data_IF_390177801953
#
_entry.id   IF_390177801953
#
_cell.length_a   1.000
_cell.length_b   1.000
_cell.length_c   1.000
_cell.angle_alpha   90.00
_cell.angle_beta   90.00
_cell.angle_gamma   90.00
#
_symmetry.space_group_name_H-M   'P 1'
#
loop_
_entity.id
_entity.type
_entity.pdbx_description
1 polymer ?
#
# COMPACT_ATOMS: atom_id res chain seq x y z
N UNK A 1 -28.89 17.62 -74.40
CA UNK A 1 -27.82 18.13 -74.10
C UNK A 1 -27.98 17.53 -72.22
N UNK A 2 -26.79 16.43 -71.94
CA UNK A 2 -26.69 16.05 -71.05
C UNK A 2 -26.22 17.15 -69.68
N UNK A 3 -27.04 17.25 -68.58
CA UNK A 3 -26.49 17.67 -67.82
C UNK A 3 -25.76 17.08 -66.58
N UNK A 4 -23.69 17.35 -66.58
CA UNK A 4 -23.67 17.22 -65.31
C UNK A 4 -23.92 17.10 -64.00
N UNK A 5 -23.93 15.76 -63.15
CA UNK A 5 -24.03 16.17 -61.80
C UNK A 5 -22.59 16.11 -61.08
N UNK A 6 -22.62 16.96 -60.64
CA UNK A 6 -21.43 16.64 -59.79
C UNK A 6 -21.77 15.42 -58.06
N UNK A 7 -20.50 14.93 -58.88
CA UNK A 7 -19.87 13.79 -57.70
C UNK A 7 -19.43 14.69 -56.55
N UNK A 8 -20.12 14.80 -55.52
CA UNK A 8 -19.69 15.23 -54.10
C UNK A 8 -19.17 13.87 -53.20
N UNK A 9 -17.49 14.02 -53.28
CA UNK A 9 -16.49 13.30 -53.01
C UNK A 9 -16.82 13.13 -51.34
N UNK A 10 -17.61 12.48 -50.64
CA UNK A 10 -17.60 12.85 -49.28
C UNK A 10 -16.46 12.15 -48.44
N UNK A 11 -15.60 12.70 -48.33
CA UNK A 11 -14.33 12.66 -47.07
C UNK A 11 -14.51 12.05 -46.07
N UNK A 12 -14.72 10.81 -45.85
CA UNK A 12 -14.57 9.89 -44.91
C UNK A 12 -13.15 10.36 -43.68
N UNK A 13 -13.44 11.56 -42.98
CA UNK A 13 -12.60 11.62 -42.24
C UNK A 13 -12.51 10.28 -40.82
N UNK A 14 -11.56 10.00 -40.85
CA UNK A 14 -11.29 8.57 -39.46
C UNK A 14 -11.83 9.20 -38.63
N UNK A 15 -12.44 9.15 -37.76
CA UNK A 15 -13.25 9.25 -36.12
C UNK A 15 -11.45 8.80 -35.55
N UNK A 16 -10.83 9.58 -35.59
CA UNK A 16 -9.17 9.40 -34.38
C UNK A 16 -10.14 9.09 -33.19
N UNK A 17 -10.68 7.70 -32.29
CA UNK A 17 -11.00 7.59 -30.85
C UNK A 17 -9.85 8.32 -30.37
N UNK A 18 -9.93 8.90 -29.34
CA UNK A 18 -8.95 9.17 -28.55
C UNK A 18 -9.25 7.83 -27.58
N UNK A 19 -8.81 7.35 -27.56
CA UNK A 19 -8.25 6.21 -26.30
C UNK A 19 -8.06 6.98 -25.00
N UNK A 20 -9.20 6.99 -23.95
CA UNK A 20 -8.67 7.77 -22.60
C UNK A 20 -7.51 6.94 -22.36
N UNK A 21 -6.35 7.72 -22.17
CA UNK A 21 -5.17 7.29 -21.20
C UNK A 21 -5.76 6.64 -19.96
N UNK A 22 -5.35 5.70 -20.08
CA UNK A 22 -5.69 4.89 -18.51
C UNK A 22 -5.17 5.69 -17.13
N UNK A 23 -5.92 5.72 -16.50
CA UNK A 23 -6.08 7.19 -15.11
C UNK A 23 -4.86 6.37 -14.57
N UNK A 24 -3.78 6.93 -14.84
CA UNK A 24 -2.62 6.90 -13.76
C UNK A 24 -2.82 7.56 -12.65
N UNK A 25 -2.89 7.09 -11.17
CA UNK A 25 -3.09 7.14 -9.66
C UNK A 25 -4.42 7.30 -9.93
N UNK A 26 -5.11 6.12 -10.13
CA UNK A 26 -7.04 5.87 -9.69
C UNK A 26 -7.32 4.70 -8.76
N UNK A 27 -5.77 4.03 -8.35
CA UNK A 27 -5.77 2.83 -7.31
C UNK A 27 -4.76 3.09 -6.63
N UNK A 28 -5.17 2.07 -5.02
CA UNK A 28 -4.44 2.19 -4.43
C UNK A 28 -2.92 1.25 -4.92
N UNK A 29 -1.52 1.49 -3.92
CA UNK A 29 -0.52 0.42 -4.36
C UNK A 29 0.30 0.47 -3.47
N UNK A 30 1.29 -1.00 -3.11
CA UNK A 30 1.98 -0.90 -2.30
C UNK A 30 3.50 0.47 -2.36
N UNK A 31 3.77 1.36 -1.54
CA UNK A 31 4.61 2.23 -1.51
C UNK A 31 6.04 1.73 -0.81
N UNK A 32 5.71 0.95 0.73
CA UNK A 32 7.37 0.42 0.69
C UNK A 32 6.66 -0.83 1.26
N UNK A 33 7.88 -1.70 1.67
CA UNK A 33 8.37 -3.40 1.69
C UNK A 33 9.26 -3.20 3.03
N UNK A 34 8.94 -3.79 4.25
CA UNK A 34 10.12 -3.58 5.41
C UNK A 34 10.10 -5.46 5.62
N UNK A 35 11.24 -5.85 5.18
CA UNK A 35 11.96 -6.83 5.56
C UNK A 35 13.07 -6.68 6.78
N UNK A 36 12.41 -6.26 7.69
CA UNK A 36 13.67 -6.23 9.36
C UNK A 36 14.03 -7.81 9.56
N UNK A 37 14.56 -7.84 11.02
CA UNK A 37 15.09 -8.85 11.62
C UNK A 37 13.72 -9.75 12.59
N UNK A 38 13.64 -10.88 12.37
CA UNK A 38 12.83 -11.55 12.90
C UNK A 38 11.34 -11.61 12.03
N UNK A 39 10.35 -11.40 13.04
CA UNK A 39 9.09 -10.61 12.90
C UNK A 39 9.19 -9.12 12.42
N UNK A 40 10.22 -8.23 12.62
CA UNK A 40 10.13 -6.42 12.29
C UNK A 40 10.09 -6.59 10.81
N UNK A 41 8.65 -6.60 10.36
CA UNK A 41 7.97 -6.50 9.01
C UNK A 41 6.77 -5.78 9.09
N UNK A 42 6.79 -4.71 8.23
CA UNK A 42 5.63 -4.10 7.59
C UNK A 42 5.24 -3.81 5.71
N UNK A 43 4.29 -3.25 5.65
CA UNK A 43 3.66 -3.11 4.58
C UNK A 43 3.24 -2.08 4.72
N UNK A 44 3.67 -1.20 3.73
CA UNK A 44 3.17 0.39 3.14
C UNK A 44 2.41 0.62 2.26
N UNK A 45 0.79 1.02 2.32
CA UNK A 45 -0.11 1.82 0.98
C UNK A 45 -0.30 2.91 0.82
N UNK A 46 0.21 2.94 -0.53
CA UNK A 46 -0.40 4.57 -0.59
C UNK A 46 -1.38 4.77 -1.48
N UNK A 47 -2.59 5.51 -1.06
CA UNK A 47 -3.71 6.61 -1.72
C UNK A 47 -3.30 7.50 -2.43
N UNK A 48 -2.81 7.16 -4.43
CA UNK A 48 -2.70 8.62 -5.22
C UNK A 48 -3.93 9.13 -5.72
N UNK A 49 -5.06 8.45 -4.93
CA UNK A 49 -6.13 9.58 -5.73
C UNK A 49 -6.53 10.67 -4.77
N UNK A 50 -7.41 11.13 -5.60
CA UNK A 50 -7.76 12.93 -4.43
C UNK A 50 -9.22 12.10 -4.08
N UNK A 51 -9.61 10.55 -3.13
CA UNK A 51 -10.39 10.57 -2.56
C UNK A 51 -9.79 9.85 -1.55
N UNK A 52 -10.79 9.66 -0.38
CA UNK A 52 -10.72 8.36 0.34
C UNK A 52 -11.03 7.48 0.15
N UNK A 53 -10.64 6.64 0.09
CA UNK A 53 -10.64 4.81 -0.07
C UNK A 53 -11.20 3.87 1.34
N UNK A 54 -12.35 3.53 0.93
CA UNK A 54 -12.39 2.23 1.86
C UNK A 54 -11.73 1.44 2.25
N UNK A 55 -10.45 1.10 3.25
CA UNK A 55 -10.07 -0.09 3.10
C UNK A 55 -10.91 -1.44 3.03
N UNK A 56 -11.70 -1.43 3.91
CA UNK A 56 -12.43 -2.47 4.24
C UNK A 56 -12.84 -3.61 2.81
N UNK A 57 -12.66 -2.54 1.50
CA UNK A 57 -12.86 -3.37 0.30
C UNK A 57 -11.48 -4.53 0.33
N UNK A 58 -10.37 -4.31 0.60
CA UNK A 58 -9.10 -4.78 0.55
C UNK A 58 -8.53 -5.60 1.44
N UNK A 59 -7.50 -6.51 0.61
CA UNK A 59 -7.03 -7.57 1.38
C UNK A 59 -5.84 -7.37 0.94
N UNK A 60 -4.37 -8.44 2.19
CA UNK A 60 -2.98 -8.20 2.11
C UNK A 60 -3.29 -9.79 1.64
N UNK A 61 -2.69 -10.50 1.21
CA UNK A 61 -2.73 -12.17 1.13
C UNK A 61 -0.92 -12.60 0.75
N UNK A 62 -0.38 -13.59 1.40
CA UNK A 62 1.09 -14.03 1.42
C UNK A 62 0.95 -15.06 0.93
N UNK A 63 1.97 -15.32 -0.53
CA UNK A 63 2.25 -16.86 -0.83
C UNK A 63 3.12 -16.91 -0.90
N UNK A 64 3.21 -17.91 0.89
CA UNK A 64 4.50 -18.11 1.14
C UNK A 64 5.57 -18.90 0.07
N UNK A 65 6.80 -18.66 -0.18
CA UNK A 65 7.65 -19.85 -0.39
C UNK A 65 7.31 -19.99 -2.03
N UNK A 66 7.22 -18.91 -2.83
CA UNK A 66 6.66 -19.30 -4.18
C UNK A 66 5.38 -20.38 -4.78
N UNK A 67 4.52 -20.16 -3.10
CA UNK A 67 3.13 -21.03 -3.33
C UNK A 67 2.30 -20.41 -4.80
N UNK A 68 1.58 -21.05 -5.07
CA UNK A 68 0.29 -20.33 -6.09
C UNK A 68 -0.76 -20.08 -5.56
N UNK A 69 -1.07 -20.57 -4.06
CA UNK A 69 -1.91 -19.98 -3.31
C UNK A 69 -1.51 -19.73 -1.68
N UNK A 70 -2.48 -18.47 -0.95
CA UNK A 70 -1.90 -18.14 0.15
C UNK A 70 -2.20 -18.82 1.31
N UNK A 71 -2.94 -20.03 1.14
CA UNK A 71 -3.12 -20.73 2.13
C UNK A 71 -2.20 -20.53 3.80
N UNK A 72 -0.83 -21.17 3.34
CA UNK A 72 -0.07 -21.54 4.09
C UNK A 72 0.58 -19.92 4.13
N UNK A 73 0.63 -18.90 3.95
CA UNK A 73 1.38 -17.48 3.92
C UNK A 73 0.45 -16.46 4.58
N UNK A 74 -1.23 -16.97 4.67
CA UNK A 74 -2.37 -16.00 5.36
C UNK A 74 -2.43 -15.19 4.87
N UNK A 75 -3.83 -14.52 5.44
CA UNK A 75 -4.53 -13.04 4.78
C UNK A 75 -4.87 -12.65 5.59
N UNK A 76 -4.41 -10.93 5.66
CA UNK A 76 -5.33 -10.32 6.50
C UNK A 76 -6.20 -9.28 5.78
N UNK A 77 -7.50 -8.75 6.38
CA UNK A 77 -8.63 -8.03 6.01
C UNK A 77 -8.31 -6.09 6.64
N UNK A 78 -7.97 -5.60 5.45
CA UNK A 78 -8.02 -4.13 6.16
C UNK A 78 -8.62 -3.02 6.58
N UNK A 79 -8.38 -2.33 7.56
CA UNK A 79 -10.12 -2.08 8.04
C UNK A 79 -9.11 -0.29 8.06
N UNK A 80 -10.59 0.20 8.18
CA UNK A 80 -10.24 1.79 8.05
C UNK A 80 -10.88 2.56 6.99
N UNK A 81 -10.08 3.84 7.09
CA UNK A 81 -10.35 4.52 5.46
C UNK A 81 -8.91 4.73 5.64
N UNK A 82 -8.46 5.21 4.15
CA UNK A 82 -7.00 5.61 3.85
C UNK A 82 -7.36 7.04 2.77
N UNK A 83 -7.11 8.17 3.20
CA UNK A 83 -7.47 9.65 2.88
C UNK A 83 -6.55 9.85 1.73
N UNK A 84 -6.87 11.12 0.67
CA UNK A 84 -6.29 10.54 -0.42
C UNK A 84 -4.71 11.67 -0.13
N UNK A 85 -3.77 11.06 -0.80
CA UNK A 85 -2.72 11.66 -0.84
C UNK A 85 -1.45 10.91 0.72
N UNK A 86 -2.74 10.04 0.96
CA UNK A 86 -2.11 9.46 2.85
C UNK A 86 -1.44 7.86 2.81
N UNK A 87 -0.56 7.22 3.34
CA UNK A 87 -0.40 5.85 3.60
C UNK A 87 -0.92 5.67 5.03
N UNK A 88 -0.92 4.16 4.52
CA UNK A 88 -1.60 2.86 5.17
C UNK A 88 -0.53 2.34 5.55
N UNK A 89 -0.46 1.76 6.66
CA UNK A 89 0.70 0.67 6.94
C UNK A 89 -0.30 -0.31 7.75
N UNK A 90 0.42 -1.70 7.45
CA UNK A 90 -0.02 -3.05 7.96
C UNK A 90 1.41 -3.46 8.61
N UNK A 91 1.30 -3.80 10.30
CA UNK A 91 2.36 -4.38 10.93
C UNK A 91 2.84 -5.26 11.26
N UNK A 92 3.62 -6.29 11.52
CA UNK A 92 3.68 -7.67 12.07
C UNK A 92 3.15 -7.73 13.76
N UNK A 93 1.73 -8.39 13.72
CA UNK A 93 1.40 -8.10 15.34
C UNK A 93 1.52 -9.38 16.08
N UNK A 94 2.72 -9.85 16.15
CA UNK A 94 3.43 -10.88 17.42
C UNK A 94 4.43 -9.91 18.21
N UNK A 95 3.23 -10.11 19.09
CA UNK A 95 4.20 -9.22 20.39
C UNK A 95 5.40 -10.29 21.35
N UNK A 96 4.89 -11.48 21.58
CA UNK A 96 5.90 -12.06 22.28
C UNK A 96 6.73 -13.00 21.18
N UNK A 97 7.39 -13.63 21.86
CA UNK A 97 8.34 -14.77 21.55
C UNK A 97 7.04 -16.11 21.29
N UNK A 98 7.73 -16.98 20.07
CA UNK A 98 6.71 -18.25 20.00
C UNK A 98 7.84 -19.41 19.73
N UNK A 99 7.96 -20.20 20.59
CA UNK A 99 8.32 -21.05 20.55
C UNK A 99 8.01 -22.37 19.36
N UNK A 100 8.51 -22.17 18.52
CA UNK A 100 8.47 -23.54 17.17
C UNK A 100 8.74 -25.04 17.08
N UNK A 101 9.23 -24.89 18.40
CA UNK A 101 10.04 -26.46 19.01
C UNK A 101 11.35 -27.05 18.64
N UNK A 102 12.25 -27.82 18.67
CA UNK A 102 13.77 -27.89 18.53
C UNK A 102 14.90 -26.94 18.41
N UNK A 103 13.97 -26.03 19.34
CA UNK A 103 15.18 -25.08 19.82
C UNK A 103 14.74 -23.55 18.74
N UNK A 104 13.90 -23.30 18.01
CA UNK A 104 14.12 -22.44 16.93
C UNK A 104 12.31 -21.83 17.26
N UNK A 105 12.71 -20.62 17.59
CA UNK A 105 12.36 -19.10 18.38
C UNK A 105 11.65 -18.13 17.16
N UNK A 106 10.31 -17.88 16.65
CA UNK A 106 9.66 -16.92 16.16
C UNK A 106 9.63 -15.57 17.20
N UNK A 107 10.76 -14.64 16.83
CA UNK A 107 10.61 -13.59 17.77
C UNK A 107 9.87 -12.76 17.44
N UNK A 108 9.22 -12.20 18.65
CA UNK A 108 8.09 -10.77 18.74
C UNK A 108 8.86 -9.66 17.10
N UNK A 109 8.20 -8.82 17.25
CA UNK A 109 8.33 -7.64 16.30
C UNK A 109 8.73 -6.73 17.11
N UNK A 110 9.87 -5.80 16.31
CA UNK A 110 10.04 -4.53 16.97
C UNK A 110 9.37 -4.20 17.92
N UNK A 111 8.88 -3.38 18.72
CA UNK A 111 7.81 -2.90 19.88
C UNK A 111 7.71 -1.42 18.91
N UNK A 112 9.04 -0.78 18.66
CA UNK A 112 8.73 0.83 18.20
C UNK A 112 8.31 -0.03 16.62
N UNK A 113 8.49 -0.51 16.11
CA UNK A 113 7.85 -1.06 14.91
C UNK A 113 6.41 -1.09 14.83
N UNK A 114 5.89 -2.46 16.19
CA UNK A 114 4.37 -2.06 16.53
C UNK A 114 4.06 -1.01 16.65
N UNK A 115 4.50 0.20 17.73
CA UNK A 115 3.91 1.39 18.02
C UNK A 115 3.27 2.35 17.23
N UNK A 116 3.89 2.01 16.26
CA UNK A 116 3.54 2.72 14.53
C UNK A 116 1.91 2.45 14.29
N UNK A 117 1.81 1.09 14.34
CA UNK A 117 0.57 0.34 14.39
C UNK A 117 -0.72 0.96 14.93
N UNK A 118 -0.31 1.42 16.54
CA UNK A 118 -0.99 2.11 17.24
C UNK A 118 -1.40 3.53 16.91
N UNK A 119 -0.86 4.23 15.71
CA UNK A 119 -1.74 5.06 14.70
C UNK A 119 -2.78 4.72 13.62
N UNK A 120 -3.96 5.25 14.01
CA UNK A 120 -4.94 4.95 12.86
C UNK A 120 -4.29 6.07 11.56
N UNK A 121 -4.30 5.74 10.15
CA UNK A 121 -5.24 4.64 9.70
C UNK A 121 -4.31 3.27 10.03
N UNK A 122 -3.40 3.13 10.47
CA UNK A 122 -2.40 1.86 10.40
C UNK A 122 -3.04 0.34 11.18
N UNK A 123 -2.84 -0.54 11.06
CA UNK A 123 -2.95 -1.90 11.78
C UNK A 123 -2.09 -2.88 11.82
N UNK A 124 -2.42 -3.46 12.68
CA UNK A 124 -1.27 -4.89 13.00
C UNK A 124 -1.95 -5.97 12.37
N UNK A 125 -1.08 -7.08 11.35
CA UNK A 125 -2.39 -8.16 11.25
C UNK A 125 -2.07 -9.36 12.58
N UNK A 126 -2.85 -10.43 11.93
CA UNK A 126 -3.16 -11.30 12.73
C UNK A 126 -1.95 -12.73 12.97
N UNK A 127 -2.43 -13.38 14.21
CA UNK A 127 -1.43 -14.37 14.29
C UNK A 127 -0.73 -15.31 13.19
N UNK A 128 0.43 -15.45 13.21
CA UNK A 128 0.43 -16.58 12.14
C UNK A 128 -0.53 -17.60 11.36
N UNK A 129 -1.00 -18.48 10.27
CA UNK A 129 0.18 -17.10 9.30
C UNK A 129 -0.59 -16.00 9.30
N UNK A 130 -0.11 -15.05 9.12
CA UNK A 130 -0.14 -13.82 8.59
C UNK A 130 0.74 -13.05 7.37
N UNK A 131 -0.10 -11.86 6.62
CA UNK A 131 1.29 -11.17 5.30
C UNK A 131 2.34 -10.83 5.57
N UNK A 132 2.44 -10.16 7.33
CA UNK A 132 3.60 -9.39 7.22
C UNK A 132 5.08 -11.04 7.74
N UNK A 133 4.68 -11.91 7.90
CA UNK A 133 5.46 -12.55 7.90
C UNK A 133 6.15 -13.44 6.78
N UNK A 134 7.12 -12.68 6.16
CA UNK A 134 7.28 -12.42 5.15
C UNK A 134 9.01 -12.89 5.21
N UNK A 135 9.41 -13.17 4.31
CA UNK A 135 10.70 -13.71 4.29
C UNK A 135 11.66 -13.13 2.96
N UNK A 136 11.04 -13.14 2.23
CA UNK A 136 12.14 -12.22 1.25
C UNK A 136 11.83 -12.65 -0.43
N UNK A 137 11.30 -14.33 -0.03
CA UNK A 137 11.18 -14.90 -1.59
C UNK A 137 9.41 -15.61 -1.65
N UNK A 138 8.32 -14.27 -0.54
CA UNK A 138 7.16 -14.89 -0.81
C UNK A 138 6.70 -13.56 -1.89
N UNK A 139 5.25 -13.75 -2.36
CA UNK A 139 4.90 -12.85 -3.42
C UNK A 139 3.80 -12.24 -2.54
N UNK A 140 3.93 -11.18 -2.25
CA UNK A 140 2.49 -10.45 -1.71
C UNK A 140 1.74 -9.78 -2.49
N UNK A 141 0.28 -9.54 -2.51
CA UNK A 141 -0.90 -9.50 -3.27
C UNK A 141 -1.64 -8.45 -2.12
N UNK A 142 -1.83 -6.99 -2.97
CA UNK A 142 -3.05 -5.90 -2.34
C UNK A 142 -4.26 -6.60 -3.35
N UNK A 143 -5.20 -7.47 -2.57
CA UNK A 143 -6.37 -7.68 -3.04
C UNK A 143 -7.44 -6.93 -2.97
N UNK A 144 -8.62 -6.95 -4.23
CA UNK A 144 -9.78 -5.03 -3.91
C UNK A 144 -10.83 -6.51 -4.02
N UNK A 145 -12.25 -6.84 -3.32
CA UNK A 145 -13.21 -7.59 -2.94
C UNK A 145 -13.90 -6.32 -3.64
N UNK A 146 -15.42 -7.03 -4.58
CA UNK A 146 -16.27 -6.29 -5.25
C UNK A 146 -17.26 -5.90 -4.24
N UNK A 147 -17.38 -6.69 -3.12
CA UNK A 147 -18.68 -7.00 -1.90
C UNK A 147 -17.89 -6.57 -0.70
N UNK A 148 -16.55 -6.61 -0.57
CA UNK A 148 -16.48 -6.23 1.35
C UNK A 148 -16.50 -7.20 2.29
N UNK A 149 -16.45 -8.87 1.28
CA UNK A 149 -17.09 -9.59 2.13
C UNK A 149 -15.98 -10.98 1.77
N UNK A 150 -15.89 -10.77 0.12
CA UNK A 150 -15.46 -12.27 -0.01
C UNK A 150 -14.32 -12.04 -0.66
N UNK A 151 -13.25 -12.85 -1.39
CA UNK A 151 -12.05 -12.92 -2.33
C UNK A 151 -12.45 -13.55 -3.64
N UNK A 152 -13.81 -13.80 -3.92
CA UNK A 152 -14.23 -15.41 -4.97
C UNK A 152 -14.18 -14.39 -5.92
N UNK A 153 -14.33 -13.11 -5.97
CA UNK A 153 -14.62 -12.25 -7.64
C UNK A 153 -13.16 -11.02 -6.82
N UNK A 154 -12.79 -11.22 -6.01
CA UNK A 154 -11.26 -10.56 -5.53
C UNK A 154 -10.15 -10.00 -6.58
N UNK A 155 -9.91 -9.16 -7.06
CA UNK A 155 -8.57 -8.54 -8.24
C UNK A 155 -7.50 -8.24 -7.77
N UNK A 156 -6.10 -8.52 -8.36
CA UNK A 156 -5.14 -7.97 -7.66
C UNK A 156 -5.06 -6.13 -8.15
N UNK A 157 -4.75 -5.40 -6.78
CA UNK A 157 -4.69 -4.08 -7.18
C UNK A 157 -3.18 -3.63 -7.40
N UNK A 158 -1.95 -4.49 -6.64
CA UNK A 158 -0.88 -4.46 -6.74
C UNK A 158 -0.08 -5.29 -6.27
N UNK A 159 1.09 -6.45 -6.98
CA UNK A 159 1.71 -7.54 -6.47
C UNK A 159 3.05 -7.02 -6.12
N UNK A 160 3.98 -7.60 -5.30
CA UNK A 160 5.35 -7.71 -4.66
C UNK A 160 5.28 -9.15 -5.20
N UNK A 161 6.35 -9.54 -6.36
CA UNK A 161 6.88 -10.50 -6.65
C UNK A 161 5.40 -11.37 -7.53
N UNK A 162 6.30 -12.79 -7.79
CA UNK A 162 5.77 -13.54 -8.47
C UNK A 162 5.01 -14.99 -7.96
N UNK A 163 3.87 -15.31 -8.34
CA UNK A 163 2.73 -16.00 -7.45
C UNK A 163 3.02 -17.20 -8.64
N UNK A 164 3.26 -18.48 -8.02
CA UNK A 164 3.56 -20.05 -8.24
C UNK A 164 4.82 -20.24 -8.39
N UNK A 165 5.97 -19.75 -8.28
CA UNK A 165 7.26 -20.64 -9.02
C UNK A 165 7.54 -21.62 -7.76
N UNK A 166 6.75 -22.26 -6.62
CA UNK A 166 6.76 -23.06 -6.42
C UNK A 166 8.58 -23.54 -5.81
N UNK A 167 8.92 -24.66 -5.85
CA UNK A 167 10.22 -25.33 -5.79
C UNK A 167 11.63 -24.49 -6.85
N UNK A 168 11.30 -23.64 -7.82
CA UNK A 168 12.06 -22.69 -7.78
C UNK A 168 12.69 -21.61 -7.37
N UNK A 169 11.99 -21.16 -6.11
CA UNK A 169 11.81 -20.20 -5.00
C UNK A 169 12.07 -20.38 -3.53
N UNK A 170 11.17 -21.36 -3.52
CA UNK A 170 11.26 -22.14 -2.22
C UNK A 170 12.09 -22.06 -1.09
N UNK A 171 13.46 -22.57 -1.27
CA UNK A 171 14.93 -22.71 -0.60
C UNK A 171 15.40 -21.40 -0.72
N UNK A 172 15.24 -20.38 -1.21
CA UNK A 172 15.54 -18.85 -1.94
C UNK A 172 15.66 -18.04 -0.99
N UNK A 173 16.66 -16.81 -0.42
CA UNK A 173 16.42 -16.17 0.43
C UNK A 173 15.83 -14.49 -0.37
N UNK A 174 15.25 -14.63 -1.02
CA UNK A 174 14.56 -13.13 -1.71
C UNK A 174 13.89 -13.63 -2.69
N UNK A 175 13.67 -12.29 -3.42
CA UNK A 175 13.17 -12.67 -4.75
C UNK A 175 14.10 -12.57 -6.39
N UNK A 176 14.24 -13.97 -6.30
CA UNK A 176 15.03 -14.33 -7.35
C UNK A 176 15.35 -15.50 -8.09
N UNK A 177 15.42 -16.18 -9.43
CA UNK A 177 15.75 -17.55 -10.03
C UNK A 177 17.03 -18.13 -10.08
N UNK A 178 17.79 -16.87 -9.37
CA UNK A 178 18.81 -17.33 -9.38
C UNK A 178 18.96 -17.90 -7.61
N UNK A 179 19.77 -19.14 -7.60
CA UNK A 179 20.50 -19.67 -6.24
C UNK A 179 21.80 -19.37 -6.15
N UNK A 180 21.89 -19.13 -4.71
CA UNK A 180 23.42 -19.13 -3.97
C UNK A 180 24.18 -19.85 -4.87
N UNK A 181 24.71 -19.53 -5.82
CA UNK A 181 25.77 -20.00 -7.12
C UNK A 181 26.91 -19.11 -7.37
N UNK A 182 27.86 -19.35 -8.25
CA UNK A 182 28.60 -18.66 -9.03
C UNK A 182 27.64 -18.23 -10.57
N UNK A 183 27.25 -16.84 -10.85
CA UNK A 183 26.90 -16.57 -11.90
C UNK A 183 27.97 -16.01 -13.19
N UNK A 184 28.32 -16.78 -14.38
CA UNK A 184 28.94 -16.03 -15.26
C UNK A 184 28.25 -14.97 -15.73
N UNK A 185 29.11 -13.28 -15.98
CA UNK A 185 28.05 -12.27 -16.90
C UNK A 185 29.04 -11.67 -17.56
N UNK A 186 28.64 -10.99 -18.18
CA UNK A 186 28.96 -10.07 -19.63
C UNK A 186 29.34 -8.58 -18.91
N UNK A 187 30.44 -8.23 -18.78
CA UNK A 187 30.76 -6.89 -18.61
C UNK A 187 31.01 -5.57 -19.39
N UNK A 188 30.09 -4.72 -19.98
CA UNK A 188 30.51 -3.83 -20.78
C UNK A 188 31.56 -2.47 -20.23
N UNK A 189 33.01 -2.60 -20.63
CA UNK A 189 33.65 -1.30 -20.27
C UNK A 189 33.62 -0.21 -21.03
N UNK A 190 33.21 -0.71 -22.70
CA UNK A 190 33.00 0.59 -23.36
C UNK A 190 31.81 0.06 -24.67
N UNK A 191 31.91 0.84 -25.52
CA UNK A 191 30.81 0.30 -26.58
C UNK A 191 31.53 -0.73 -27.11
N UNK A 192 32.54 -1.63 -27.69
CA UNK A 192 33.34 -2.45 -28.29
C UNK A 192 33.78 -3.66 -27.42
N UNK A 193 33.83 -3.49 -26.22
CA UNK A 193 35.04 -4.65 -25.23
C UNK A 193 34.00 -5.01 -24.15
N UNK A 194 33.68 -6.27 -24.67
CA UNK A 194 33.06 -7.11 -23.57
C UNK A 194 33.94 -7.84 -22.52
N UNK A 195 33.64 -7.93 -21.37
CA UNK A 195 34.84 -8.95 -20.19
C UNK A 195 33.77 -9.86 -20.12
N UNK A 196 33.91 -11.54 -20.30
CA UNK A 196 33.17 -12.19 -19.22
C UNK A 196 34.03 -12.74 -18.17
N UNK A 197 33.40 -12.38 -16.91
CA UNK A 197 33.59 -12.96 -15.95
C UNK A 197 32.81 -13.57 -15.04
N UNK A 198 32.86 -13.81 -13.08
CA UNK A 198 32.16 -14.61 -12.45
C UNK A 198 32.26 -14.13 -11.43
N UNK A 199 30.72 -13.73 -10.71
CA UNK A 199 30.56 -13.39 -9.48
C UNK A 199 30.11 -14.30 -8.54
N UNK A 200 30.11 -14.65 -7.40
CA UNK A 200 29.30 -15.41 -6.18
C UNK A 200 27.92 -14.86 -5.56
N UNK A 201 26.97 -15.26 -5.61
CA UNK A 201 25.31 -14.70 -5.52
C UNK A 201 26.05 -15.34 -3.75
N UNK A 202 25.75 -14.56 -3.06
CA UNK A 202 25.94 -14.20 -1.23
C UNK A 202 24.80 -13.36 -0.74
N UNK A 203 23.69 -14.49 0.43
CA UNK A 203 23.25 -13.35 0.22
C UNK A 203 21.87 -12.48 -0.65
N UNK A 204 22.21 -12.96 -1.87
CA UNK A 204 20.96 -12.43 -2.93
C UNK A 204 22.07 -11.19 -3.36
N UNK A 205 23.31 -10.92 -2.86
CA UNK A 205 23.54 -9.92 -2.98
C UNK A 205 25.09 -10.70 -4.13
N UNK A 206 24.91 -9.82 -5.52
CA UNK A 206 26.43 -10.48 -6.01
C UNK A 206 27.25 -9.75 -5.84
N UNK A 207 28.69 -9.94 -5.21
CA UNK A 207 29.53 -9.14 -4.98
C UNK A 207 29.79 -8.59 -5.90
N UNK A 208 30.64 -6.62 -5.61
CA UNK A 208 30.40 -6.18 -6.20
C UNK A 208 32.01 -6.33 -6.85
N UNK A 209 33.08 -7.54 -6.78
CA UNK A 209 34.04 -7.64 -7.11
C UNK A 209 33.90 -8.94 -7.73
N UNK A 210 34.35 -9.62 -8.34
CA UNK A 210 34.84 -10.66 -9.29
C UNK A 210 35.51 -11.97 -8.29
N UNK A 211 35.42 -12.96 -8.25
CA UNK A 211 36.02 -13.88 -7.19
C UNK A 211 37.63 -13.93 -7.22
N UNK A 212 38.16 -12.91 -8.20
CA UNK A 212 40.11 -12.29 -7.86
C UNK A 212 39.83 -11.40 -7.14
N UNK A 213 38.98 -10.58 -6.86
CA UNK A 213 38.68 -9.35 -5.89
C UNK A 213 38.86 -7.65 -6.73
N UNK A 214 38.49 -7.91 -8.05
CA UNK A 214 38.63 -6.93 -9.52
C UNK A 214 37.15 -6.22 -9.43
N UNK A 215 37.02 -5.19 -9.05
CA UNK A 215 35.55 -4.70 -8.49
C UNK A 215 34.88 -4.18 -10.78
N UNK A 216 33.50 -4.74 -10.35
CA UNK A 216 32.87 -4.49 -11.89
C UNK A 216 31.42 -3.36 -11.51
N UNK A 217 31.16 -2.92 -10.03
CA UNK A 217 29.97 -2.42 -9.58
C UNK A 217 28.81 -3.44 -8.82
N UNK A 218 27.83 -2.46 -8.49
CA UNK A 218 26.68 -4.11 -7.66
C UNK A 218 26.25 -4.40 -9.22
N UNK A 219 26.16 -5.98 -8.68
CA UNK A 219 24.85 -6.61 -9.64
C UNK A 219 23.66 -7.35 -8.78
N UNK A 220 22.68 -7.24 -9.11
CA UNK A 220 22.01 -7.01 -8.56
C UNK A 220 20.71 -7.82 -8.42
N UNK A 221 20.24 -8.95 -7.58
CA UNK A 221 19.62 -10.19 -7.96
C UNK A 221 18.95 -9.90 -6.25
N UNK A 222 17.47 -9.67 -5.76
CA UNK A 222 17.10 -10.34 -4.73
C UNK A 222 17.16 -9.23 -3.97
N UNK A 223 16.36 -7.86 -4.09
CA UNK A 223 16.31 -6.78 -3.00
C UNK A 223 15.29 -7.14 -1.57
N UNK A 224 14.57 -7.99 -1.52
CA UNK A 224 13.56 -8.43 -0.91
C UNK A 224 14.06 -8.93 0.76
N UNK A 225 14.58 -9.65 0.48
CA UNK A 225 15.13 -10.21 1.55
C UNK A 225 16.21 -8.85 2.67
N UNK A 226 16.09 -8.87 4.20
CA UNK A 226 16.84 -7.73 4.81
C UNK A 226 16.90 -6.55 4.42
N UNK A 227 16.13 -6.03 3.88
CA UNK A 227 16.02 -4.52 3.24
C UNK A 227 14.49 -4.08 3.48
N UNK A 228 14.63 -3.03 3.70
CA UNK A 228 13.62 -1.72 3.12
C UNK A 228 13.83 -1.29 1.65
N UNK A 229 12.25 -1.80 0.85
CA UNK A 229 12.44 -0.98 0.03
C UNK A 229 11.09 -0.30 -0.79
N UNK A 230 11.67 0.57 -0.92
CA UNK A 230 10.70 2.11 -1.17
C UNK A 230 10.23 1.86 -2.38
N UNK A 231 9.05 2.53 -2.85
CA UNK A 231 8.46 2.32 -4.61
C UNK A 231 9.01 3.42 -5.16
N UNK A 232 9.30 4.03 -6.35
CA UNK A 232 9.84 4.72 -7.15
C UNK A 232 8.62 5.82 -7.14
N UNK A 233 9.33 7.25 -7.06
CA UNK A 233 7.92 7.94 -7.40
C UNK A 233 7.37 8.27 -8.40
N UNK A 234 7.59 7.70 -10.04
CA UNK A 234 7.40 7.81 -10.86
C UNK A 234 6.36 6.41 -11.17
N UNK A 235 6.21 5.50 -10.44
CA UNK A 235 5.40 4.73 -10.43
C UNK A 235 3.89 4.87 -9.89
N UNK A 236 3.01 4.69 -10.83
CA UNK A 236 1.45 5.51 -10.55
C UNK A 236 0.38 4.88 -10.27
N UNK A 237 0.61 3.18 -10.51
CA UNK A 237 0.13 2.23 -9.98
C UNK A 237 0.26 0.69 -9.96
N UNK A 238 -0.37 -0.22 -9.68
CA UNK A 238 0.24 -1.43 -8.99
C UNK A 238 0.12 -2.65 -10.12
N UNK A 239 1.09 -3.59 -9.91
CA UNK A 239 1.13 -4.49 -10.69
C UNK A 239 -0.23 -5.24 -10.61
N UNK A 240 -0.98 -5.67 -11.45
CA UNK A 240 -2.26 -6.33 -10.97
C UNK A 240 -1.91 -7.32 -12.14
N UNK A 241 -1.03 -8.05 -13.07
CA UNK A 241 -0.82 -9.47 -13.59
C UNK A 241 0.15 -10.21 -12.76
N UNK A 242 0.29 -11.18 -12.61
CA UNK A 242 1.11 -11.88 -12.12
C UNK A 242 2.07 -11.92 -13.16
N UNK A 243 3.74 -11.03 -12.47
CA UNK A 243 4.54 -10.92 -13.13
C UNK A 243 5.93 -12.12 -13.72
N UNK A 244 6.07 -11.65 -14.46
CA UNK A 244 6.78 -13.02 -15.33
C UNK A 244 8.14 -12.60 -15.86
N UNK A 245 8.95 -12.25 -15.57
CA UNK A 245 9.60 -12.18 -13.99
C UNK A 245 9.45 -11.16 -13.27
N UNK A 246 9.08 -11.06 -11.89
CA UNK A 246 9.06 -9.89 -11.23
C UNK A 246 10.68 -9.29 -11.19
N UNK A 247 10.76 -7.86 -11.79
CA UNK A 247 12.09 -7.22 -11.65
C UNK A 247 11.83 -6.16 -10.55
N UNK A 248 12.53 -6.43 -9.59
CA UNK A 248 12.22 -5.13 -8.00
C UNK A 248 12.63 -3.94 -8.37
N UNK A 249 13.61 -4.23 -9.35
CA UNK A 249 14.53 -2.51 -9.04
C UNK A 249 13.46 -2.02 -10.24
N UNK A 250 12.72 -2.42 -11.37
CA UNK A 250 11.94 -1.41 -12.23
C UNK A 250 10.80 -0.84 -11.69
N UNK A 251 10.74 -0.96 -10.24
CA UNK A 251 9.34 0.13 -9.67
C UNK A 251 9.77 0.34 -8.60
N UNK A 252 11.16 -0.49 -7.34
CA UNK A 252 11.74 -0.34 -6.04
C UNK A 252 12.91 0.04 -6.29
N UNK A 253 13.16 0.94 -4.96
CA UNK A 253 14.69 1.35 -4.56
C UNK A 253 14.74 0.94 -3.32
N UNK A 254 15.84 0.56 -2.92
CA UNK A 254 16.64 -0.13 -1.38
C UNK A 254 16.55 1.52 -1.07
N UNK A 255 16.12 1.47 0.41
CA UNK A 255 16.69 2.42 1.96
C UNK A 255 18.00 2.21 2.05
N UNK A 256 18.32 3.09 2.26
CA UNK A 256 19.99 2.58 2.44
C UNK A 256 20.01 2.23 4.05
N UNK A 257 20.96 1.72 4.82
CA UNK A 257 21.08 0.79 6.12
C UNK A 257 20.89 -0.32 6.23
N UNK A 258 20.28 -0.92 5.37
CA UNK A 258 20.86 -2.46 5.43
C UNK A 258 19.23 -3.21 6.04
N UNK A 259 19.59 -4.15 7.18
CA UNK A 259 17.69 -4.57 7.59
C UNK A 259 18.04 -3.45 9.01
N UNK A 260 16.49 -3.58 9.05
CA UNK A 260 15.87 -3.05 10.50
C UNK A 260 15.57 -0.98 9.96
N UNK A 261 15.67 -0.71 9.20
CA UNK A 261 15.38 0.37 8.37
C UNK A 261 13.90 0.91 8.12
N UNK A 262 12.93 1.58 8.55
CA UNK A 262 11.84 1.37 8.69
C UNK A 262 11.11 3.28 8.61
N UNK A 263 12.42 4.22 9.00
CA UNK A 263 12.33 5.65 9.53
C UNK A 263 11.50 6.11 8.08
N UNK A 264 11.49 5.61 6.85
CA UNK A 264 10.53 6.11 5.81
C UNK A 264 9.40 5.89 5.77
N UNK A 265 9.10 4.97 6.99
CA UNK A 265 7.43 4.70 6.72
C UNK A 265 6.34 5.95 6.98
N UNK A 266 5.40 6.49 6.66
CA UNK A 266 4.29 7.21 6.78
C UNK A 266 4.28 7.89 5.53
N UNK A 267 4.70 7.89 4.87
CA UNK A 267 4.83 8.68 3.80
C UNK A 267 5.46 8.60 2.50
N UNK A 268 4.53 8.60 1.30
CA UNK A 268 4.87 8.33 0.15
C UNK A 268 4.92 9.64 -0.94
N UNK A 269 6.25 9.70 -1.84
CA UNK A 269 5.96 10.43 -2.82
C UNK A 269 5.68 10.17 -4.66
N UNK A 270 4.53 10.52 -5.05
CA UNK A 270 4.23 9.85 -6.36
C UNK A 270 4.10 11.05 -7.21
N UNK A 271 4.31 10.88 -8.64
CA UNK A 271 4.23 11.61 -9.40
C UNK A 271 3.02 12.22 -10.36
N UNK A 272 2.20 11.41 -9.51
CA UNK A 272 0.83 11.51 -9.46
C UNK A 272 0.31 13.08 -9.88
N UNK A 273 0.23 14.04 -11.09
CA UNK A 273 -0.37 15.54 -11.44
C UNK A 273 -0.41 16.29 -10.18
N UNK A 274 0.57 16.68 -10.22
CA UNK A 274 1.09 18.05 -8.93
C UNK A 274 0.31 19.26 -9.84
N UNK A 275 -0.65 19.43 -10.45
CA UNK A 275 -1.57 20.31 -10.90
C UNK A 275 -2.40 21.18 -9.57
N UNK A 276 -2.74 20.15 -8.45
CA UNK A 276 -3.20 21.06 -7.24
C UNK A 276 -2.14 21.31 -6.41
N UNK A 277 -2.21 22.35 -6.14
CA UNK A 277 -1.24 23.24 -4.86
C UNK A 277 -1.96 22.33 -4.11
N UNK A 278 -1.23 21.02 -3.55
CA UNK A 278 -1.33 20.66 -2.30
C UNK A 278 0.10 20.97 -1.16
N UNK A 279 -0.58 21.46 -0.03
CA UNK A 279 0.98 21.90 1.09
C UNK A 279 1.06 20.85 1.35
N UNK A 280 2.01 20.38 1.54
CA UNK A 280 2.99 19.26 1.82
C UNK A 280 3.10 19.77 3.59
N UNK A 281 2.29 19.85 4.04
CA UNK A 281 2.39 19.83 5.42
C UNK A 281 2.49 18.64 6.10
N UNK A 282 3.54 18.16 6.29
CA UNK A 282 3.68 17.18 7.97
C UNK A 282 2.42 17.23 8.71
N UNK A 283 2.05 16.10 9.40
CA UNK A 283 0.88 15.66 10.30
C UNK A 283 -0.40 16.80 9.73
N UNK A 284 -0.53 16.92 8.94
CA UNK A 284 -1.96 17.92 8.88
C UNK A 284 -2.91 17.45 9.26
N UNK A 285 -3.96 17.96 10.40
CA UNK A 285 -5.01 17.11 11.13
C UNK A 285 -5.85 16.81 9.95
N UNK A 286 -5.93 15.48 10.12
CA UNK A 286 -6.70 14.87 8.96
C UNK A 286 -7.96 14.73 10.00
N UNK A 287 -9.16 14.73 9.25
CA UNK A 287 -11.07 14.61 9.61
C UNK A 287 -11.84 14.78 8.70
N UNK A 288 -12.35 13.11 8.92
CA UNK A 288 -13.62 12.95 7.82
C UNK A 288 -14.67 12.52 8.32
N UNK A 289 -15.82 12.68 7.36
CA UNK A 289 -17.10 11.61 8.03
C UNK A 289 -17.70 11.23 7.09
N UNK A 290 -18.21 10.01 7.10
CA UNK A 290 -18.69 8.78 6.24
C UNK A 290 -19.99 7.95 6.98
N UNK A 291 -20.76 7.32 5.84
CA UNK A 291 -20.84 8.15 4.49
C UNK A 291 -21.29 9.65 4.60
N UNK A 292 -20.78 10.41 3.84
CA UNK A 292 -21.22 11.81 3.74
C UNK A 292 -21.30 11.69 1.59
N UNK A 293 -22.57 12.06 1.38
CA UNK A 293 -24.13 12.01 1.94
C UNK A 293 -24.29 11.41 2.86
N UNK A 294 -24.99 11.45 3.68
CA UNK A 294 -25.81 10.67 4.96
C UNK A 294 -27.54 10.11 4.15
N UNK A 295 -27.58 9.13 4.59
CA UNK A 295 -29.09 8.70 3.84
C UNK A 295 -30.05 8.14 5.20
N UNK A 296 -29.40 7.45 5.94
CA UNK A 296 -30.38 6.51 6.75
C UNK A 296 -29.95 7.33 8.37
N UNK A 297 -29.47 8.58 8.33
CA UNK A 297 -28.94 9.41 9.32
C UNK A 297 -27.85 8.63 10.28
N UNK A 298 -27.01 7.69 9.71
CA UNK A 298 -25.93 6.91 10.34
C UNK A 298 -24.46 7.45 9.65
N UNK A 299 -23.67 7.88 10.53
CA UNK A 299 -22.47 8.28 10.15
C UNK A 299 -21.31 8.23 11.06
N UNK A 300 -20.01 7.51 10.10
CA UNK A 300 -18.98 7.99 11.98
C UNK A 300 -18.02 9.23 11.37
N UNK A 301 -17.43 9.58 12.49
CA UNK A 301 -16.64 10.79 13.00
C UNK A 301 -15.05 10.15 12.72
N UNK A 302 -14.16 10.72 12.04
CA UNK A 302 -12.88 9.82 11.96
C UNK A 302 -11.78 11.19 11.89
N UNK A 303 -11.01 10.70 12.67
CA UNK A 303 -9.66 11.62 12.72
C UNK A 303 -8.23 10.77 12.69
N UNK A 304 -7.05 11.34 12.32
CA UNK A 304 -5.72 10.67 12.82
C UNK A 304 -5.60 11.54 14.44
N UNK A 305 -6.35 11.90 14.79
CA UNK A 305 -6.53 12.66 16.72
C UNK A 305 -7.09 12.03 17.30
N UNK A 306 -6.45 11.86 18.24
CA UNK A 306 -7.95 11.53 19.70
C UNK A 306 -9.17 12.33 19.68
N UNK A 307 -10.13 11.70 19.21
CA UNK A 307 -11.24 12.66 19.43
C UNK A 307 -12.08 12.84 20.80
N UNK A 308 -12.38 13.78 21.61
CA UNK A 308 -13.11 14.01 22.95
C UNK A 308 -14.05 14.24 23.05
N UNK A 309 -15.07 14.76 21.94
CA UNK A 309 -16.78 14.73 21.67
C UNK A 309 -16.71 15.06 20.42
N UNK A 310 -18.21 15.12 19.85
CA UNK A 310 -18.78 15.09 18.85
C UNK A 310 -20.04 15.48 18.95
N UNK A 311 -20.46 16.90 17.80
CA UNK A 311 -21.58 17.12 18.38
C UNK A 311 -21.97 17.60 16.72
N UNK A 312 -23.19 17.78 16.31
CA UNK A 312 -23.87 17.93 15.36
C UNK A 312 -24.69 18.66 15.13
N UNK A 313 -24.41 19.93 14.48
CA UNK A 313 -26.29 21.15 14.81
C UNK A 313 -26.53 21.42 13.31
N UNK A 314 -27.71 21.78 13.28
CA UNK A 314 -27.96 22.41 11.71
C UNK A 314 -27.06 23.55 11.52
N UNK A 315 -27.71 24.72 10.23
CA UNK A 315 -27.40 25.83 10.17
C UNK A 315 -27.49 27.15 11.20
N UNK A 316 -28.87 26.61 11.60
CA UNK A 316 -29.62 27.46 12.60
C UNK A 316 -28.92 27.20 14.00
N UNK A 317 -28.00 26.67 14.25
CA UNK A 317 -27.05 26.15 15.51
C UNK A 317 -27.83 25.39 16.66
N UNK A 318 -28.88 24.64 16.23
CA UNK A 318 -29.55 23.67 16.91
C UNK A 318 -28.69 22.52 17.01
N UNK A 319 -28.23 21.78 18.46
CA UNK A 319 -28.00 20.69 18.51
C UNK A 319 -28.84 19.51 17.99
N UNK A 320 -28.14 19.09 17.53
CA UNK A 320 -29.49 17.59 16.87
C UNK A 320 -28.85 16.83 17.25
N UNK A 321 -27.17 16.60 17.67
CA UNK A 321 -26.54 15.42 18.35
C UNK A 321 -25.60 15.78 19.01
N UNK A 322 -25.22 14.95 20.36
CA UNK A 322 -23.89 14.93 20.95
C UNK A 322 -23.29 13.96 21.61
N UNK A 323 -22.29 13.03 21.11
CA UNK A 323 -21.52 12.26 21.97
C UNK A 323 -21.00 13.31 23.39
N UNK A 324 -21.71 11.27 24.66
CA UNK A 324 -20.75 11.76 25.76
C UNK A 324 -19.07 11.89 25.17
N UNK A 325 -18.73 12.60 26.39
CA UNK A 325 -17.28 12.87 26.60
C UNK A 325 -16.36 11.77 26.26
N UNK A 326 -15.42 10.99 25.51
CA UNK A 326 -14.45 10.26 25.72
C UNK A 326 -13.57 10.17 26.16
N UNK A 327 -13.14 9.03 27.06
CA UNK A 327 -11.81 9.19 27.65
C UNK A 327 -11.18 7.72 27.05
N UNK A 328 -9.27 8.26 27.06
CA UNK A 328 -8.79 7.36 26.08
C UNK A 328 -8.33 7.87 24.47
N UNK A 329 -7.82 7.26 23.89
CA UNK A 329 -7.79 7.08 22.27
C UNK A 329 -8.67 7.03 21.89
N UNK A 330 -9.96 8.05 21.26
CA UNK A 330 -10.89 6.48 20.40
C UNK A 330 -10.93 7.75 18.88
N UNK A 331 -10.45 7.31 18.41
CA UNK A 331 -9.83 8.30 16.72
C UNK A 331 -11.84 7.72 15.44
N UNK A 332 -12.07 7.29 16.00
CA UNK A 332 -13.52 6.91 15.30
C UNK A 332 -14.75 7.18 16.26
N UNK A 333 -15.44 7.97 15.87
CA UNK A 333 -16.88 7.70 16.56
C UNK A 333 -18.03 7.67 15.67
N UNK A 334 -19.03 6.49 15.82
CA UNK A 334 -20.64 6.23 15.30
C UNK A 334 -21.24 7.05 15.84
N UNK A 335 -22.60 7.77 14.49
CA UNK A 335 -23.16 9.21 14.73
C UNK A 335 -24.30 8.95 14.86
N UNK A 336 -25.60 8.46 15.03
CA UNK A 336 -26.98 7.94 15.01
C UNK A 336 -27.64 9.57 14.92
N UNK A 337 -28.03 10.33 13.59
CA UNK A 337 -29.45 11.80 13.86
C UNK A 337 -30.42 11.09 14.25
N UNK A 338 -31.56 11.99 14.51
CA UNK A 338 -32.96 11.94 15.30
C UNK A 338 -33.62 11.57 13.43
N UNK A 339 -34.42 10.02 13.85
CA UNK A 339 -35.23 9.40 12.75
C UNK A 339 -35.71 10.66 12.10
N UNK A 340 -36.55 11.91 12.45
CA UNK A 340 -36.79 12.94 11.85
C UNK A 340 -35.99 13.82 11.25
N UNK A 341 -34.92 13.82 11.47
CA UNK A 341 -33.92 14.88 10.45
C UNK A 341 -34.30 15.43 9.39
N UNK A 342 -34.41 16.69 9.24
CA UNK A 342 -34.49 16.50 7.68
C UNK A 342 -33.47 16.99 6.29
N UNK A 343 -33.82 16.88 5.60
CA UNK A 343 -32.38 16.81 4.57
C UNK A 343 -31.89 17.81 4.75
N UNK A 344 -30.93 18.38 4.77
CA UNK A 344 -29.67 19.46 4.23
C UNK A 344 -28.48 19.27 4.85
N UNK A 345 -27.71 20.45 4.99
CA UNK A 345 -26.98 20.53 5.77
C UNK A 345 -26.33 20.88 7.20
N UNK A 346 -25.82 19.82 7.46
CA UNK A 346 -25.57 19.79 8.85
C UNK A 346 -23.89 19.94 9.69
N UNK A 347 -23.61 20.93 10.55
CA UNK A 347 -22.07 20.97 11.02
C UNK A 347 -22.06 19.82 12.19
N UNK A 348 -20.95 19.30 12.12
CA UNK A 348 -20.50 18.42 12.63
C UNK A 348 -18.75 19.04 13.18
N UNK A 349 -19.46 19.67 14.64
CA UNK A 349 -18.37 19.73 15.82
C UNK A 349 -17.66 19.11 16.21
N UNK A 350 -16.02 19.00 16.23
CA UNK A 350 -15.48 17.78 16.47
C UNK A 350 -14.17 17.95 17.49
N UNK A 351 -14.28 17.86 19.15
CA UNK A 351 -13.33 18.21 19.49
C UNK A 351 -12.14 17.23 19.91
N UNK A 352 -10.75 17.46 19.51
CA UNK A 352 -9.94 16.79 19.59
C UNK A 352 -8.83 17.05 21.09
N UNK A 353 -7.81 15.85 21.49
CA UNK A 353 -6.97 16.25 22.55
C UNK A 353 -6.36 17.55 21.96
N UNK A 354 -6.21 18.39 23.17
CA UNK A 354 -5.15 19.48 23.24
C UNK A 354 -6.49 20.71 22.95
N UNK A 355 -7.66 20.64 23.46
CA UNK A 355 -8.88 21.13 23.37
C UNK A 355 -8.86 21.89 22.08
N UNK A 356 -8.57 21.54 20.84
CA UNK A 356 -8.64 22.12 19.51
C UNK A 356 -9.91 21.55 18.93
N UNK A 357 -10.97 22.78 18.30
CA UNK A 357 -12.17 22.13 17.79
C UNK A 357 -12.13 22.48 16.28
N UNK A 358 -12.69 21.39 15.50
CA UNK A 358 -13.08 21.39 13.99
C UNK A 358 -14.44 21.68 14.19
N UNK A 359 -14.54 22.00 12.89
CA UNK A 359 -16.27 21.88 12.21
C UNK A 359 -16.12 21.45 10.73
N UNK A 360 -16.90 20.17 10.38
CA UNK A 360 -16.65 19.46 9.01
C UNK A 360 -17.93 19.87 8.79
N UNK A 361 -18.57 19.54 7.40
CA UNK A 361 -19.84 19.93 6.99
C UNK A 361 -20.36 18.65 6.41
N UNK A 362 -21.73 18.06 6.53
CA UNK A 362 -21.97 16.83 6.08
C UNK A 362 -23.40 17.35 5.41
N UNK A 363 -23.76 16.69 4.66
CA UNK A 363 -25.20 16.50 3.91
C UNK A 363 -25.99 15.44 3.93
N UNK A 364 -27.34 15.77 4.65
CA UNK A 364 -28.39 14.60 5.03
C UNK A 364 -29.08 14.40 3.88
N UNK A 365 -29.56 13.52 2.72
CA UNK A 365 -30.57 13.40 2.34
C UNK A 365 -31.93 12.53 2.74
#
# INVERSE_FOLDING_TARGET
MKKLLPFVIFFLLPLVQLTAQESDCSEIFFSEYVEGSGNSKALEIYNPTNSVVDMSYYWVARYSNGAADYSSGGITHLQGFLPAHSVFILVNGQTEDVDLGGGNISPKCDPALQDLASHFPYQMDEPYPAPTYMNGNDAIALLKSDNNQTLSNSTAVDLIGQIGLGNAISGEYGWSNIKDTTVTYNVHVDSSTVIVTKGKVINYIVQAHDTSGKYFGPFWMAWTKDHTLIRKPSVKHGVTQNPDPFVVTAEWDTVPGGKDVWNSLGTHTCGCNISAVHNLHGSSLQIYTYPNPVTNGQFEVIANRAIRQVMVANILGQNMYRSEPVKGVVRKIPVTLPADISPGIYLVRILLDGDQLIVHKILVK
#
